data_IF_108708958704
#
_entry.id   IF_108708958704
#
_cell.length_a   1.000
_cell.length_b   1.000
_cell.length_c   1.000
_cell.angle_alpha   90.00
_cell.angle_beta   90.00
_cell.angle_gamma   90.00
#
_symmetry.space_group_name_H-M   'P 1'
#
loop_
_entity.id
_entity.type
_entity.pdbx_description
1 polymer ?
#
# COMPACT_ATOMS: atom_id res chain seq x y z
N UNK A 1 7.81 25.02 1.66
CA UNK A 1 8.89 26.47 0.50
C UNK A 1 9.57 26.47 0.48
N UNK A 2 9.72 27.72 1.64
CA UNK A 2 11.00 27.92 1.93
C UNK A 2 12.37 27.25 2.68
N UNK A 3 11.78 26.46 3.41
CA UNK A 3 13.15 24.93 3.63
C UNK A 3 13.24 24.19 1.99
N UNK A 4 12.89 23.76 1.13
CA UNK A 4 13.40 23.48 0.39
C UNK A 4 14.13 24.07 -0.71
N UNK A 5 14.28 25.69 -0.28
CA UNK A 5 15.06 25.92 -1.20
C UNK A 5 16.86 25.87 -0.82
N UNK A 6 16.84 25.83 0.66
CA UNK A 6 18.33 25.82 1.54
C UNK A 6 18.75 24.22 1.66
N UNK A 7 17.83 22.88 0.75
CA UNK A 7 17.92 21.86 0.94
C UNK A 7 19.38 21.78 -0.22
N UNK A 8 19.44 22.07 -1.15
CA UNK A 8 20.95 21.74 -1.91
C UNK A 8 22.45 21.91 -1.21
N UNK A 9 21.68 22.61 -0.05
CA UNK A 9 23.42 22.95 1.04
C UNK A 9 23.26 22.19 2.46
N UNK A 10 21.73 21.60 2.69
CA UNK A 10 21.75 20.51 4.07
C UNK A 10 21.40 19.91 3.80
N UNK A 11 21.80 18.82 4.73
CA UNK A 11 20.96 17.18 4.90
C UNK A 11 19.78 17.73 5.41
N UNK A 12 18.51 16.88 4.58
CA UNK A 12 17.15 17.55 5.61
C UNK A 12 16.68 16.18 5.90
N UNK A 13 16.02 16.10 7.12
CA UNK A 13 15.74 14.56 8.05
C UNK A 13 14.10 15.18 8.03
N UNK A 14 12.94 14.31 7.70
CA UNK A 14 11.73 14.24 7.97
C UNK A 14 11.16 13.37 8.79
N UNK A 15 10.26 13.74 9.59
CA UNK A 15 10.14 12.47 10.68
C UNK A 15 8.17 12.46 10.37
N UNK A 16 8.14 11.44 10.47
CA UNK A 16 6.77 11.25 10.38
C UNK A 16 5.52 10.40 11.04
N UNK A 17 4.28 10.34 11.54
CA UNK A 17 3.78 9.09 12.32
C UNK A 17 3.15 8.35 10.92
N UNK A 18 2.30 9.32 10.53
CA UNK A 18 1.94 9.11 8.97
C UNK A 18 2.34 9.91 8.33
N UNK A 19 3.21 9.01 7.06
CA UNK A 19 3.76 10.07 5.92
C UNK A 19 2.48 10.57 5.20
N UNK A 20 2.17 11.88 4.53
CA UNK A 20 1.48 12.06 3.25
C UNK A 20 1.75 11.14 2.61
N UNK A 21 0.42 10.80 1.66
CA UNK A 21 0.70 10.12 0.28
C UNK A 21 1.52 10.72 -0.61
N UNK A 22 2.00 11.91 -0.56
CA UNK A 22 2.72 12.90 -1.71
C UNK A 22 4.42 12.15 -1.07
N UNK A 23 4.33 12.58 0.30
CA UNK A 23 5.96 12.12 0.93
C UNK A 23 6.29 10.69 0.84
N UNK A 24 5.05 10.01 0.58
CA UNK A 24 4.99 8.55 0.91
C UNK A 24 5.69 7.85 -0.91
N UNK A 25 4.45 8.54 -1.78
CA UNK A 25 4.86 7.98 -3.25
C UNK A 25 5.98 8.67 -3.65
N UNK A 26 6.65 9.70 -3.26
CA UNK A 26 8.33 10.44 -3.63
C UNK A 26 9.17 9.37 -3.11
N UNK A 27 9.09 8.59 -1.60
CA UNK A 27 9.72 7.73 -1.32
C UNK A 27 9.32 6.24 -1.88
N UNK A 28 8.81 6.02 -2.50
CA UNK A 28 8.07 4.51 -3.06
C UNK A 28 8.74 4.59 -4.46
N UNK A 29 8.58 5.53 -5.18
CA UNK A 29 9.70 6.02 -6.58
C UNK A 29 10.99 6.20 -6.74
N UNK A 30 11.87 6.05 -5.34
CA UNK A 30 13.08 6.04 -5.16
C UNK A 30 13.46 7.97 -5.37
N UNK A 31 12.83 8.82 -5.58
CA UNK A 31 13.16 9.98 -4.81
C UNK A 31 13.91 10.69 -4.04
N UNK A 32 13.59 9.74 -3.04
CA UNK A 32 13.42 10.16 -1.51
C UNK A 32 13.76 8.75 -0.67
N UNK A 33 14.97 8.31 0.06
CA UNK A 33 14.87 7.37 0.98
C UNK A 33 13.98 7.15 1.80
N UNK A 34 13.69 6.02 2.46
CA UNK A 34 12.76 6.08 3.67
C UNK A 34 13.34 4.48 4.45
N UNK A 35 12.96 5.02 5.80
CA UNK A 35 13.19 3.64 6.75
C UNK A 35 12.03 3.92 7.45
N UNK A 36 11.59 2.59 7.91
CA UNK A 36 10.39 2.29 8.41
C UNK A 36 11.07 2.11 10.39
N UNK A 37 10.40 2.98 11.13
CA UNK A 37 10.28 2.64 12.25
C UNK A 37 9.45 0.82 12.41
N UNK A 38 9.41 0.23 12.86
CA UNK A 38 8.75 -0.97 12.77
C UNK A 38 8.64 -1.86 14.25
N UNK A 39 9.77 -1.46 15.33
CA UNK A 39 9.49 -1.59 16.42
C UNK A 39 9.27 -1.05 17.56
N UNK A 40 7.93 -1.26 18.19
CA UNK A 40 7.31 -0.48 18.99
C UNK A 40 8.39 -0.34 20.32
N UNK A 41 7.77 0.50 21.38
CA UNK A 41 8.27 0.42 23.06
C UNK A 41 7.97 -0.56 23.42
N UNK A 42 8.63 -1.35 24.32
CA UNK A 42 8.50 -2.93 24.88
C UNK A 42 6.97 -2.36 26.25
N UNK A 43 6.81 -1.66 26.77
CA UNK A 43 5.70 -0.84 27.40
C UNK A 43 3.97 -0.65 27.16
N UNK A 44 4.43 -0.33 25.87
CA UNK A 44 3.12 -0.19 25.12
C UNK A 44 2.32 -1.31 24.41
N UNK A 45 1.03 -1.35 25.02
CA UNK A 45 0.27 -2.10 24.11
C UNK A 45 -0.52 -1.91 23.35
N UNK A 46 -1.71 -2.33 22.17
CA UNK A 46 -2.44 -1.92 21.14
C UNK A 46 -3.66 -1.27 21.81
N UNK A 47 -4.05 -0.35 21.25
CA UNK A 47 -5.08 0.63 21.52
C UNK A 47 -6.76 -0.14 21.42
N UNK A 48 -7.15 -0.31 22.10
CA UNK A 48 -8.50 -0.91 21.88
C UNK A 48 -9.57 -0.53 21.22
N UNK A 49 -9.71 -0.11 19.50
CA UNK A 49 -10.18 0.38 18.96
C UNK A 49 -11.93 0.15 18.29
N UNK A 50 -12.94 0.63 19.07
CA UNK A 50 -14.17 0.71 18.79
C UNK A 50 -14.84 1.07 17.92
N UNK A 51 -15.61 0.97 16.69
CA UNK A 51 -16.31 1.67 16.01
C UNK A 51 -17.52 1.14 16.23
N UNK A 52 -18.71 2.51 16.48
CA UNK A 52 -20.11 1.99 16.68
C UNK A 52 -20.99 3.72 16.48
N UNK A 53 -22.10 3.58 16.75
CA UNK A 53 -23.12 4.51 16.54
C UNK A 53 -22.94 5.06 17.87
N UNK A 54 -23.32 6.24 17.63
CA UNK A 54 -23.06 7.58 18.93
C UNK A 54 -24.17 6.85 19.63
N UNK A 55 -23.72 6.57 21.11
CA UNK A 55 -24.42 5.86 22.56
C UNK A 55 -24.31 6.60 23.49
N UNK A 56 -24.94 7.56 24.16
CA UNK A 56 -25.09 7.97 25.42
C UNK A 56 -24.46 7.43 26.69
N UNK A 57 -25.12 6.17 26.40
CA UNK A 57 -24.63 5.01 27.85
C UNK A 57 -23.47 4.56 27.65
N UNK A 58 -22.76 4.08 26.76
CA UNK A 58 -21.86 3.87 26.39
C UNK A 58 -20.73 4.96 26.59
N UNK A 59 -20.66 6.25 25.87
CA UNK A 59 -20.28 7.13 26.56
C UNK A 59 -19.79 7.41 27.99
N UNK A 60 -20.84 7.42 28.73
CA UNK A 60 -20.72 7.39 30.65
C UNK A 60 -20.03 6.08 30.81
N UNK A 61 -20.57 4.97 30.23
CA UNK A 61 -20.02 3.97 31.23
C UNK A 61 -17.94 4.13 30.46
N UNK A 62 -17.52 4.07 29.66
CA UNK A 62 -16.22 4.76 28.67
C UNK A 62 -15.33 5.55 29.54
N UNK A 63 -16.27 7.13 30.46
CA UNK A 63 -15.74 7.84 31.26
C UNK A 63 -15.43 7.49 32.33
N UNK A 64 -17.30 6.41 32.98
CA UNK A 64 -17.23 6.18 34.44
C UNK A 64 -15.94 5.05 35.00
N UNK A 65 -15.61 4.17 33.62
CA UNK A 65 -14.52 3.43 33.63
C UNK A 65 -13.58 4.07 33.91
N UNK A 66 -12.71 5.00 33.10
CA UNK A 66 -11.29 5.60 33.07
C UNK A 66 -11.39 6.51 34.53
N UNK A 67 -12.71 7.08 34.97
CA UNK A 67 -12.47 7.84 36.53
C UNK A 67 -12.29 6.66 37.55
N UNK A 68 -13.10 5.66 37.42
CA UNK A 68 -12.90 4.34 38.52
C UNK A 68 -11.27 3.87 38.46
N UNK A 69 -10.15 4.15 37.77
CA UNK A 69 -8.89 3.91 37.54
C UNK A 69 -7.88 5.17 37.56
N UNK A 70 -8.55 6.38 38.07
CA UNK A 70 -8.10 7.54 37.82
C UNK A 70 -7.22 7.88 37.00
N UNK A 71 -7.83 7.63 36.16
CA UNK A 71 -7.49 8.05 34.62
C UNK A 71 -8.27 9.19 34.09
N UNK A 72 -7.73 9.71 32.61
CA UNK A 72 -8.50 11.00 32.07
C UNK A 72 -9.08 10.90 30.71
N UNK A 73 -10.14 11.78 30.29
CA UNK A 73 -10.65 11.29 29.10
C UNK A 73 -10.22 12.22 28.14
N UNK A 74 -10.29 11.65 26.87
CA UNK A 74 -10.26 13.08 26.04
C UNK A 74 -11.26 12.67 25.07
N UNK A 75 -11.92 13.88 24.96
CA UNK A 75 -13.50 13.78 24.23
C UNK A 75 -13.53 14.68 22.60
N UNK A 76 -13.52 14.30 21.89
CA UNK A 76 -12.72 14.86 20.44
C UNK A 76 -14.08 15.35 19.82
N UNK A 77 -14.50 16.48 19.78
CA UNK A 77 -15.79 17.00 18.82
C UNK A 77 -15.29 18.32 17.63
N UNK A 78 -15.17 17.62 17.04
CA UNK A 78 -14.43 18.68 15.81
C UNK A 78 -15.42 20.10 15.41
N UNK A 79 -16.13 21.34 15.95
CA UNK A 79 -17.42 21.98 16.02
C UNK A 79 -16.76 22.46 16.93
N UNK A 80 -16.40 24.33 16.75
CA UNK A 80 -16.37 24.99 17.76
C UNK A 80 -17.75 25.70 17.89
N UNK A 81 -18.94 26.05 17.45
CA UNK A 81 -20.11 26.50 17.50
C UNK A 81 -20.86 26.00 18.82
N UNK A 82 -20.75 24.73 18.96
CA UNK A 82 -21.63 23.84 20.03
C UNK A 82 -20.72 22.72 20.76
N UNK A 83 -19.39 23.22 21.03
CA UNK A 83 -18.49 22.70 21.84
C UNK A 83 -19.32 22.85 23.31
N UNK A 84 -19.69 24.18 24.06
CA UNK A 84 -19.84 24.65 25.17
C UNK A 84 -21.49 23.45 25.08
N UNK A 85 -21.90 23.34 24.41
CA UNK A 85 -22.92 22.41 24.71
C UNK A 85 -23.05 21.13 24.47
N UNK A 86 -22.15 20.32 23.85
CA UNK A 86 -21.91 19.26 24.10
C UNK A 86 -20.79 19.12 25.36
N UNK A 87 -20.21 20.00 25.82
CA UNK A 87 -18.96 19.82 27.50
C UNK A 87 -20.70 19.80 28.37
N UNK A 88 -21.49 20.80 28.62
CA UNK A 88 -22.48 20.42 29.60
C UNK A 88 -23.49 19.21 28.87
N UNK A 89 -23.66 18.79 27.97
CA UNK A 89 -24.16 17.45 28.21
C UNK A 89 -23.79 16.12 28.85
N UNK A 90 -21.96 16.47 28.12
CA UNK A 90 -21.34 15.39 29.25
C UNK A 90 -21.32 15.50 30.66
N UNK A 91 -21.19 16.88 31.42
CA UNK A 91 -21.29 17.32 32.26
C UNK A 91 -22.64 16.82 32.95
N UNK A 92 -23.14 16.79 32.56
CA UNK A 92 -24.82 15.77 32.96
C UNK A 92 -24.89 14.58 33.01
N UNK A 93 -24.31 14.16 31.84
CA UNK A 93 -24.02 12.43 31.58
C UNK A 93 -23.26 11.63 32.89
N UNK A 94 -22.22 12.71 33.54
CA UNK A 94 -21.24 12.09 34.26
C UNK A 94 -21.28 13.07 35.47
N UNK A 95 -21.73 13.11 36.15
CA UNK A 95 -22.02 14.29 37.14
C UNK A 95 -20.75 14.69 38.50
N UNK A 96 -20.34 13.41 38.55
CA UNK A 96 -19.25 13.50 39.53
C UNK A 96 -17.66 13.91 38.25
N UNK A 97 -17.75 13.42 36.92
CA UNK A 97 -16.26 14.13 36.58
C UNK A 97 -16.34 15.55 36.40
N UNK A 98 -14.80 15.92 36.63
CA UNK A 98 -14.46 17.91 36.07
C UNK A 98 -14.35 17.85 34.64
N UNK A 99 -15.58 18.27 33.88
CA UNK A 99 -15.71 18.59 32.34
C UNK A 99 -15.58 19.84 31.98
N UNK A 100 -14.37 19.83 30.57
CA UNK A 100 -13.60 21.13 30.44
C UNK A 100 -13.75 21.19 29.03
N UNK A 101 -13.54 22.47 28.54
CA UNK A 101 -13.61 22.26 26.91
C UNK A 101 -12.26 23.10 26.43
N UNK A 102 -11.80 22.63 25.26
CA UNK A 102 -10.62 23.41 24.78
C UNK A 102 -10.51 23.56 22.89
N UNK A 103 -10.87 24.88 22.38
CA UNK A 103 -10.54 24.93 20.98
C UNK A 103 -9.33 25.67 20.69
N UNK A 104 -8.38 26.07 19.31
CA UNK A 104 -7.69 26.57 18.99
C UNK A 104 -7.98 27.96 18.70
N UNK A 105 -9.70 28.78 18.75
CA UNK A 105 -9.80 29.86 18.84
C UNK A 105 -10.14 30.54 20.46
N UNK A 106 -9.73 30.04 21.46
CA UNK A 106 -9.54 30.62 22.72
C UNK A 106 -8.40 31.21 22.50
N UNK A 107 -8.10 32.02 23.53
CA UNK A 107 -7.21 33.06 23.84
C UNK A 107 -5.91 32.84 24.44
N UNK A 108 -4.94 32.34 24.51
CA UNK A 108 -3.78 31.71 24.68
C UNK A 108 -3.46 31.40 26.20
N UNK A 109 -3.73 32.56 27.27
CA UNK A 109 -3.77 32.38 28.52
C UNK A 109 -5.07 31.46 28.73
N UNK A 110 -6.00 31.40 28.75
CA UNK A 110 -7.05 30.45 28.94
C UNK A 110 -7.13 29.52 28.50
N UNK A 111 -6.65 28.96 26.86
CA UNK A 111 -6.22 27.42 26.59
C UNK A 111 -5.19 27.25 27.62
N UNK A 112 -4.16 27.64 28.28
CA UNK A 112 -3.31 27.37 28.89
C UNK A 112 -3.36 26.80 30.22
N UNK A 113 -4.49 27.48 31.04
CA UNK A 113 -4.34 27.25 32.39
C UNK A 113 -5.67 25.82 32.00
N UNK A 114 -6.31 25.86 31.26
CA UNK A 114 -6.98 24.76 30.66
C UNK A 114 -6.04 23.76 30.67
N UNK A 115 -5.22 23.42 29.75
CA UNK A 115 -4.60 22.45 29.24
C UNK A 115 -3.68 22.23 30.07
N UNK A 116 -3.26 23.17 31.71
CA UNK A 116 -2.37 23.07 32.72
C UNK A 116 -3.42 22.47 33.72
N UNK A 117 -4.61 22.96 34.06
CA UNK A 117 -5.14 21.98 34.91
C UNK A 117 -5.88 20.33 34.13
N UNK A 118 -5.49 20.22 33.02
CA UNK A 118 -5.65 19.03 32.84
C UNK A 118 -4.35 17.96 33.07
N UNK A 119 -3.26 18.74 32.64
CA UNK A 119 -1.97 17.87 32.91
C UNK A 119 -1.75 17.03 34.61
N UNK A 120 -2.49 18.46 35.63
CA UNK A 120 -2.52 18.32 37.28
C UNK A 120 -3.16 17.56 37.29
N UNK A 121 -4.24 16.59 36.59
CA UNK A 121 -5.49 15.99 36.97
C UNK A 121 -6.38 16.80 37.48
N UNK A 122 -7.05 17.84 37.63
CA UNK A 122 -7.84 18.79 37.96
C UNK A 122 -9.19 18.77 37.43
N UNK A 123 -8.65 18.24 35.69
CA UNK A 123 -10.35 18.19 34.93
C UNK A 123 -9.85 16.58 34.14
N UNK A 124 -10.99 15.97 34.49
CA UNK A 124 -11.04 14.31 34.63
C UNK A 124 -11.47 13.89 32.26
N UNK A 125 -11.75 14.98 32.14
CA UNK A 125 -12.76 15.18 31.01
C UNK A 125 -12.49 16.36 30.12
N UNK A 126 -11.60 16.04 29.16
CA UNK A 126 -11.42 17.54 27.89
C UNK A 126 -11.92 17.08 26.72
N UNK A 127 -12.80 17.94 26.22
CA UNK A 127 -13.71 18.00 25.16
C UNK A 127 -12.63 18.84 24.52
N UNK A 128 -12.52 18.47 23.29
CA UNK A 128 -11.16 19.34 22.27
C UNK A 128 -11.34 18.93 21.04
N UNK A 129 -11.49 19.95 20.20
CA UNK A 129 -11.34 19.59 18.84
C UNK A 129 -10.07 19.02 18.54
N UNK A 130 -9.47 19.26 17.39
CA UNK A 130 -8.53 18.83 16.81
C UNK A 130 -7.03 19.39 17.42
N UNK A 131 -7.12 20.30 18.28
CA UNK A 131 -5.97 21.01 18.65
C UNK A 131 -4.92 19.77 19.66
N UNK A 132 -5.84 18.74 19.68
CA UNK A 132 -4.39 17.85 20.57
C UNK A 132 -3.96 16.85 19.53
N UNK A 133 -3.71 17.16 18.19
CA UNK A 133 -2.91 16.94 17.64
C UNK A 133 -1.35 17.43 17.39
N UNK A 134 -1.05 18.55 18.39
CA UNK A 134 -0.22 19.44 18.23
C UNK A 134 0.81 18.65 19.53
N UNK A 135 1.01 17.48 19.66
CA UNK A 135 1.67 16.74 20.34
C UNK A 135 1.90 16.38 22.00
N UNK A 136 1.10 16.93 23.48
CA UNK A 136 1.04 16.75 24.14
C UNK A 136 1.35 15.47 24.77
N UNK A 137 2.22 15.26 25.26
CA UNK A 137 2.10 14.16 26.20
C UNK A 137 1.53 13.66 28.03
N UNK A 138 0.31 13.45 27.46
CA UNK A 138 -0.26 13.46 28.94
C UNK A 138 -0.54 11.86 29.19
N UNK A 139 0.57 11.14 30.25
CA UNK A 139 0.05 9.48 30.19
C UNK A 139 -0.97 9.40 30.89
N UNK A 140 -1.81 9.66 31.28
CA UNK A 140 -2.23 9.57 32.50
C UNK A 140 -3.98 9.31 31.45
N UNK A 141 -4.05 10.04 30.59
CA UNK A 141 -5.14 9.77 29.17
C UNK A 141 -4.94 8.39 28.85
N UNK A 142 -5.84 7.50 29.18
CA UNK A 142 -6.01 6.29 28.30
C UNK A 142 -7.29 6.09 27.69
N UNK A 143 -8.25 7.05 27.85
CA UNK A 143 -9.60 6.60 27.19
C UNK A 143 -10.02 8.18 26.17
N UNK A 144 -10.03 7.53 24.83
CA UNK A 144 -10.17 8.70 23.76
C UNK A 144 -11.78 8.54 23.70
N UNK A 145 -12.87 9.25 23.40
CA UNK A 145 -13.74 9.29 22.54
C UNK A 145 -13.94 10.14 21.55
N UNK A 146 -14.21 9.96 19.73
CA UNK A 146 -14.23 10.97 19.22
C UNK A 146 -15.63 11.25 18.49
N UNK A 147 -16.70 12.06 18.38
CA UNK A 147 -17.77 12.17 18.78
C UNK A 147 -18.58 11.99 16.62
N UNK A 148 -17.75 12.40 15.80
CA UNK A 148 -18.08 12.65 14.63
C UNK A 148 -16.44 12.55 13.84
N UNK A 149 -16.34 10.64 14.19
CA UNK A 149 -15.71 10.04 13.30
C UNK A 149 -15.37 9.89 11.44
N UNK A 150 -16.45 9.66 11.52
CA UNK A 150 -17.09 9.56 9.88
C UNK A 150 -16.55 10.44 9.17
N UNK A 151 -16.78 12.13 9.82
CA UNK A 151 -16.04 13.08 8.98
C UNK A 151 -14.53 13.54 8.96
N UNK A 152 -13.63 12.68 9.54
CA UNK A 152 -12.30 12.68 9.78
C UNK A 152 -11.65 11.57 8.54
N UNK A 153 -10.40 12.32 8.52
CA UNK A 153 -9.57 11.36 7.64
C UNK A 153 -8.68 10.09 8.05
N UNK A 154 -8.38 9.21 7.47
CA UNK A 154 -7.50 7.95 8.08
C UNK A 154 -6.46 8.45 8.80
N UNK A 155 -5.49 9.13 8.75
CA UNK A 155 -4.03 9.73 8.84
C UNK A 155 -4.69 10.45 10.30
N UNK A 156 -5.66 11.44 10.23
CA UNK A 156 -6.34 12.07 11.80
C UNK A 156 -6.60 11.21 12.39
N UNK A 157 -7.40 9.99 12.35
CA UNK A 157 -7.88 8.86 13.07
C UNK A 157 -6.92 7.89 13.55
N UNK A 158 -5.95 7.99 13.13
CA UNK A 158 -4.37 7.42 13.14
C UNK A 158 -4.18 8.35 14.63
N UNK A 159 -3.63 9.73 14.52
CA UNK A 159 -3.12 10.19 14.77
C UNK A 159 -3.70 10.58 16.42
N UNK A 160 -5.00 11.10 16.02
CA UNK A 160 -5.83 10.97 17.31
C UNK A 160 -5.86 9.83 18.43
N UNK A 161 -5.92 8.41 17.76
CA UNK A 161 -5.81 7.26 18.65
C UNK A 161 -4.62 7.19 19.27
N UNK A 162 -3.35 7.56 18.63
CA UNK A 162 -1.84 7.60 19.22
C UNK A 162 -1.70 8.38 20.57
N UNK A 163 -2.67 9.38 20.54
CA UNK A 163 -2.83 10.21 22.10
C UNK A 163 -3.35 9.53 23.31
N UNK A 164 -3.97 8.25 23.01
CA UNK A 164 -3.74 7.62 24.28
C UNK A 164 -3.00 6.56 23.79
N UNK A 165 -2.73 5.44 25.22
CA UNK A 165 -1.77 4.41 24.83
C UNK A 165 -0.54 5.31 25.48
N UNK A 166 0.08 5.84 26.02
CA UNK A 166 1.38 6.52 26.27
C UNK A 166 1.84 6.07 28.02
N UNK A 167 1.47 4.96 28.76
CA UNK A 167 1.26 4.20 29.72
C UNK A 167 1.23 2.85 29.74
N UNK A 168 1.58 2.00 30.41
CA UNK A 168 1.61 0.57 30.75
C UNK A 168 0.15 0.08 30.69
N UNK A 169 -0.77 0.98 30.90
CA UNK A 169 -2.59 0.98 30.97
C UNK A 169 -2.80 0.53 29.67
N UNK A 170 -4.18 -0.70 29.96
CA UNK A 170 -5.02 -0.80 28.83
C UNK A 170 -5.97 0.30 28.16
N UNK A 171 -5.32 0.98 26.75
CA UNK A 171 -6.04 1.95 26.47
C UNK A 171 -7.29 1.85 25.36
N UNK A 172 -7.94 2.63 25.14
CA UNK A 172 -9.56 2.66 24.14
C UNK A 172 -9.46 3.72 23.92
N UNK A 173 -10.26 3.29 22.59
CA UNK A 173 -10.66 4.41 21.64
C UNK A 173 -12.03 4.02 20.34
N UNK A 174 -12.99 4.76 21.40
CA UNK A 174 -14.10 4.73 20.58
C UNK A 174 -14.59 6.17 19.26
N UNK A 175 -14.67 5.24 18.22
CA UNK A 175 -14.82 6.42 17.25
C UNK A 175 -16.23 5.89 16.95
N UNK A 176 -17.02 7.01 16.68
CA UNK A 176 -18.43 7.01 17.34
C UNK A 176 -19.06 7.89 15.97
N UNK A 177 -20.02 7.56 15.27
CA UNK A 177 -20.44 8.50 14.43
C UNK A 177 -22.00 8.54 14.62
N UNK A 178 -22.81 9.43 14.01
CA UNK A 178 -24.26 10.14 13.94
C UNK A 178 -25.00 8.71 14.12
N UNK A 179 -26.13 8.44 15.13
CA UNK A 179 -26.76 7.17 15.31
C UNK A 179 -27.81 7.16 13.79
N UNK A 180 -28.31 6.48 13.24
CA UNK A 180 -29.34 6.02 12.11
C UNK A 180 -28.73 6.73 10.98
N UNK A 181 -27.21 7.02 10.94
CA UNK A 181 -26.63 7.87 9.82
C UNK A 181 -25.80 6.59 8.23
N UNK A 182 -26.39 6.98 7.46
CA UNK A 182 -25.72 5.99 5.93
C UNK A 182 -24.73 6.76 5.71
N UNK A 183 -23.67 6.13 6.52
CA UNK A 183 -21.84 5.75 5.95
C UNK A 183 -21.86 6.13 4.49
N UNK A 184 -21.14 7.05 4.31
CA UNK A 184 -20.73 7.05 2.67
C UNK A 184 -19.34 6.17 2.66
N UNK A 185 -19.04 5.49 1.39
CA UNK A 185 -18.50 4.12 1.20
C UNK A 185 -16.91 4.88 1.59
N UNK A 186 -16.79 5.62 1.41
CA UNK A 186 -15.33 6.44 1.76
C UNK A 186 -15.42 6.24 3.48
N UNK A 187 -16.12 6.80 3.84
CA UNK A 187 -16.02 6.92 5.76
C UNK A 187 -16.05 5.88 5.86
N UNK A 188 -16.91 4.65 5.86
CA UNK A 188 -16.76 3.59 5.79
C UNK A 188 -15.65 2.32 5.92
N UNK A 189 -14.53 2.67 4.72
CA UNK A 189 -13.73 2.22 4.70
C UNK A 189 -12.81 2.64 5.30
N UNK A 190 -12.36 3.96 5.62
CA UNK A 190 -11.79 4.77 7.03
C UNK A 190 -12.19 4.16 7.85
N UNK A 191 -13.21 3.71 8.57
CA UNK A 191 -13.55 3.02 9.88
C UNK A 191 -13.34 1.72 10.16
N UNK A 192 -13.40 1.07 9.05
CA UNK A 192 -12.70 -0.27 9.13
C UNK A 192 -11.23 -0.49 9.31
N UNK A 193 -10.74 0.02 8.73
CA UNK A 193 -8.88 0.59 8.32
C UNK A 193 -8.77 1.03 9.82
N UNK A 194 -9.14 1.82 10.09
CA UNK A 194 -8.61 2.15 11.71
C UNK A 194 -8.97 1.07 12.83
N UNK A 195 -9.88 -0.14 12.69
CA UNK A 195 -10.50 -1.09 13.16
C UNK A 195 -9.47 -2.19 13.41
N UNK A 196 -8.46 -2.22 11.83
CA UNK A 196 -7.69 -3.52 11.24
C UNK A 196 -6.79 -3.27 11.72
N UNK A 197 -6.07 -1.86 11.86
CA UNK A 197 -4.67 -1.71 11.96
C UNK A 197 -4.75 -1.10 13.62
N UNK A 198 -4.68 -2.05 14.38
CA UNK A 198 -4.51 -1.96 15.85
C UNK A 198 -2.92 -1.95 16.51
N UNK A 199 -2.23 -2.95 15.42
CA UNK A 199 -1.20 -2.93 16.45
C UNK A 199 -0.19 -1.99 16.54
N UNK A 200 0.83 -1.89 17.00
CA UNK A 200 1.86 -0.75 17.44
C UNK A 200 2.77 -0.46 16.26
N UNK A 201 2.96 0.55 15.68
CA UNK A 201 3.71 0.95 14.23
C UNK A 201 2.95 0.61 12.84
N UNK A 202 1.49 0.66 13.07
CA UNK A 202 0.79 0.69 11.72
C UNK A 202 0.95 2.30 11.23
N UNK A 203 1.37 3.30 11.44
CA UNK A 203 1.45 3.96 10.42
C UNK A 203 1.98 4.11 9.19
N UNK A 204 2.74 3.44 8.74
CA UNK A 204 3.10 2.88 7.46
C UNK A 204 1.60 2.33 6.42
N UNK A 205 1.18 1.20 6.86
CA UNK A 205 0.16 0.73 6.74
C UNK A 205 -1.66 1.69 6.11
N UNK A 206 -1.28 2.35 7.76
CA UNK A 206 -2.68 2.84 7.74
C UNK A 206 -2.32 4.39 6.61
N UNK A 207 -0.77 4.82 6.02
CA UNK A 207 -0.84 5.69 4.91
C UNK A 207 -1.12 4.99 3.59
N UNK A 208 -0.79 3.82 3.06
CA UNK A 208 -0.69 2.76 2.21
C UNK A 208 -2.18 2.61 2.24
N UNK A 209 -3.26 2.68 2.91
CA UNK A 209 -4.67 2.38 2.99
C UNK A 209 -4.97 3.85 2.88
N UNK A 210 -4.63 4.49 3.38
CA UNK A 210 -5.49 5.96 3.27
C UNK A 210 -5.00 6.00 1.39
N UNK A 211 -3.86 6.13 1.14
CA UNK A 211 -3.81 6.20 -0.46
C UNK A 211 -4.97 5.86 -1.28
N UNK A 212 -4.78 4.06 -0.73
CA UNK A 212 -5.80 3.23 -2.06
C UNK A 212 -7.31 3.80 -1.57
N UNK A 213 -7.68 4.18 -0.32
CA UNK A 213 -9.34 4.94 -0.87
C UNK A 213 -9.34 6.27 -0.82
N UNK A 214 -8.41 7.15 -1.01
CA UNK A 214 -8.74 8.23 -1.42
C UNK A 214 -8.46 8.27 -3.04
N UNK A 215 -8.13 7.00 -3.54
CA UNK A 215 -7.92 7.06 -5.33
C UNK A 215 -6.36 8.05 -5.09
N UNK A 216 -5.72 7.39 -6.12
CA UNK A 216 -4.64 8.14 -6.61
C UNK A 216 -5.32 9.85 -6.59
N UNK A 217 -5.88 9.97 -7.08
CA UNK A 217 -6.64 11.17 -7.94
C UNK A 217 -6.20 12.07 -7.04
N UNK A 218 -5.41 12.39 -6.02
CA UNK A 218 -5.91 13.54 -4.88
C UNK A 218 -4.64 13.95 -4.89
N UNK A 219 -3.31 13.23 -5.18
CA UNK A 219 -1.64 13.33 -4.78
C UNK A 219 -0.98 14.37 -5.14
N UNK A 220 -1.34 15.54 -5.93
CA UNK A 220 -0.81 16.40 -7.39
C UNK A 220 -1.64 17.61 -7.07
N UNK A 221 -2.84 17.80 -6.86
CA UNK A 221 -3.08 19.46 -6.35
C UNK A 221 -4.20 19.27 -7.63
N UNK A 222 -5.28 20.37 -7.48
CA UNK A 222 -6.32 20.76 -7.90
C UNK A 222 -6.19 20.45 -9.43
N UNK A 223 -5.50 20.43 -10.33
CA UNK A 223 -5.22 20.87 -11.88
C UNK A 223 -4.77 19.13 -12.22
N UNK A 224 -4.48 18.27 -11.79
CA UNK A 224 -4.29 17.07 -11.85
C UNK A 224 -5.71 16.19 -11.58
N UNK A 225 -6.63 16.34 -10.97
CA UNK A 225 -7.77 15.54 -10.92
C UNK A 225 -8.50 14.22 -11.94
N UNK A 226 -8.16 14.37 -13.21
CA UNK A 226 -8.69 13.56 -14.34
C UNK A 226 -7.66 12.79 -14.66
N UNK A 227 -6.45 12.39 -14.36
CA UNK A 227 -5.76 11.47 -15.25
C UNK A 227 -5.60 10.36 -14.30
N UNK A 228 -5.48 10.28 -12.94
CA UNK A 228 -5.02 9.25 -12.21
C UNK A 228 -6.61 8.44 -11.76
N UNK A 229 -7.75 9.00 -11.48
CA UNK A 229 -8.69 8.18 -11.22
C UNK A 229 -9.29 7.56 -12.85
N UNK A 230 -9.02 7.82 -13.83
CA UNK A 230 -8.72 6.88 -15.34
C UNK A 230 -8.08 6.36 -15.48
N UNK A 231 -6.65 6.11 -15.11
CA UNK A 231 -5.15 5.20 -15.45
C UNK A 231 -5.63 4.10 -13.90
N UNK A 232 -5.79 4.62 -12.70
CA UNK A 232 -5.53 3.61 -11.38
C UNK A 232 -3.69 4.07 -11.30
N UNK A 233 -3.95 3.86 -9.42
CA UNK A 233 -2.48 4.23 -9.08
C UNK A 233 -1.65 3.50 -9.66
N UNK A 234 -1.60 2.12 -9.77
CA UNK A 234 -0.48 1.09 -9.75
C UNK A 234 0.16 1.44 -11.53
N UNK A 235 -0.85 2.18 -12.20
CA UNK A 235 -0.40 2.29 -14.20
C UNK A 235 0.33 3.57 -13.62
N UNK A 236 -0.31 4.85 -12.89
CA UNK A 236 0.23 6.00 -12.51
C UNK A 236 1.90 5.94 -12.02
N UNK A 237 1.80 4.83 -10.86
CA UNK A 237 3.21 4.34 -10.40
C UNK A 237 4.30 4.03 -11.56
N UNK A 238 4.01 3.34 -12.20
CA UNK A 238 4.22 2.68 -13.71
C UNK A 238 5.14 4.06 -13.90
N UNK A 239 4.09 4.62 -14.77
CA UNK A 239 4.53 5.82 -16.02
C UNK A 239 5.31 6.66 -15.06
N UNK A 240 5.45 7.18 -13.64
CA UNK A 240 6.24 8.19 -12.80
C UNK A 240 7.49 7.46 -12.78
N UNK A 241 7.93 6.10 -12.53
CA UNK A 241 9.37 5.23 -12.41
C UNK A 241 9.51 5.62 -13.65
N UNK A 242 8.79 5.08 -14.75
CA UNK A 242 9.34 5.61 -16.11
C UNK A 242 9.80 6.92 -16.34
N UNK A 243 9.03 7.64 -16.02
CA UNK A 243 9.71 9.20 -16.75
C UNK A 243 10.89 9.19 -15.58
N UNK A 244 11.08 9.43 -14.40
CA UNK A 244 12.23 9.30 -13.47
C UNK A 244 13.12 8.75 -14.85
N UNK A 245 13.06 6.95 -14.80
CA UNK A 245 14.25 6.48 -15.51
C UNK A 245 14.62 7.43 -16.54
N UNK A 246 13.66 7.87 -17.29
CA UNK A 246 13.43 8.51 -18.43
C UNK A 246 14.78 9.55 -18.37
N UNK A 247 14.78 10.72 -17.51
CA UNK A 247 14.71 11.73 -16.77
C UNK A 247 16.36 11.88 -16.36
N UNK A 248 16.45 10.60 -15.56
CA UNK A 248 17.93 10.48 -15.38
C UNK A 248 18.90 9.52 -15.89
N UNK A 249 18.53 9.32 -17.57
CA UNK A 249 19.14 8.50 -18.75
C UNK A 249 19.39 7.35 -18.54
N UNK A 250 18.42 6.72 -17.88
CA UNK A 250 18.60 5.15 -17.65
C UNK A 250 17.98 3.84 -18.57
N UNK A 251 17.29 5.03 -19.36
CA UNK A 251 16.20 4.14 -20.52
C UNK A 251 16.32 4.60 -21.54
N UNK A 252 16.88 3.59 -22.67
CA UNK A 252 16.73 3.89 -23.92
C UNK A 252 14.86 3.38 -23.97
N UNK A 253 14.12 4.55 -25.01
CA UNK A 253 12.85 4.71 -25.08
C UNK A 253 12.35 3.44 -25.90
N UNK A 254 12.04 2.50 -25.16
CA UNK A 254 11.46 1.04 -25.32
C UNK A 254 9.84 1.37 -25.64
N UNK A 255 8.84 1.19 -26.41
CA UNK A 255 7.65 1.87 -27.01
C UNK A 255 7.11 0.80 -26.05
N UNK A 256 5.89 1.75 -25.45
CA UNK A 256 5.09 1.57 -24.43
C UNK A 256 3.71 -0.26 -25.26
N UNK A 257 4.33 -0.94 -24.62
CA UNK A 257 3.93 -2.20 -25.18
C UNK A 257 3.10 -3.36 -24.00
N UNK A 258 2.65 -3.74 -23.84
CA UNK A 258 2.32 -4.74 -22.35
C UNK A 258 2.66 -6.23 -23.48
N UNK A 259 3.49 -7.38 -22.08
CA UNK A 259 3.37 -8.69 -23.08
C UNK A 259 2.55 -9.70 -22.11
N UNK A 260 1.52 -10.34 -22.69
CA UNK A 260 1.34 -11.35 -21.69
C UNK A 260 1.30 -12.60 -22.51
N UNK A 261 1.49 -13.43 -21.18
CA UNK A 261 2.14 -14.65 -21.49
C UNK A 261 0.56 -15.62 -20.82
N UNK A 262 0.37 -16.23 -22.07
CA UNK A 262 -0.80 -17.41 -21.55
C UNK A 262 -0.26 -18.81 -22.12
N UNK A 263 -0.10 -19.30 -21.06
CA UNK A 263 0.68 -20.54 -21.48
C UNK A 263 -0.02 -21.89 -20.66
N UNK A 264 -0.26 -23.05 -21.05
CA UNK A 264 -1.45 -24.30 -20.27
C UNK A 264 -0.11 -24.80 -19.39
N UNK A 265 0.31 -23.92 -18.65
CA UNK A 265 0.89 -24.70 -17.11
C UNK A 265 0.50 -24.31 -16.17
N UNK A 266 0.70 -24.99 -14.70
CA UNK A 266 0.33 -25.12 -13.43
C UNK A 266 1.61 -24.21 -12.66
N UNK A 267 0.60 -22.56 -12.81
CA UNK A 267 1.67 -21.61 -12.17
C UNK A 267 1.08 -20.69 -11.27
N UNK A 268 1.12 -21.33 -10.23
CA UNK A 268 0.22 -20.46 -8.83
C UNK A 268 0.87 -21.05 -7.74
N UNK A 269 0.84 -20.04 -6.20
CA UNK A 269 1.10 -20.62 -4.89
C UNK A 269 0.19 -21.41 -4.27
N UNK A 270 0.39 -22.69 -3.62
CA UNK A 270 -0.98 -23.30 -3.37
C UNK A 270 -0.98 -22.64 -2.12
N UNK A 271 -2.16 -22.62 -1.54
CA UNK A 271 -2.79 -22.29 -0.11
C UNK A 271 -2.03 -23.44 0.93
N UNK A 272 -1.53 -24.37 0.63
CA UNK A 272 -0.60 -25.61 1.75
C UNK A 272 0.66 -24.90 1.59
N UNK A 273 1.30 -24.08 0.76
CA UNK A 273 2.79 -23.52 0.69
C UNK A 273 2.74 -22.06 1.56
N UNK A 274 1.85 -21.12 0.78
CA UNK A 274 1.60 -20.30 1.92
C UNK A 274 0.22 -20.06 2.11
N UNK A 275 -0.37 -20.02 3.91
CA UNK A 275 -1.40 -19.95 4.62
C UNK A 275 -1.55 -18.62 4.51
N UNK A 276 -0.99 -17.92 4.69
CA UNK A 276 -1.07 -16.54 4.98
C UNK A 276 -1.92 -15.51 3.36
N UNK A 277 -3.09 -15.73 3.22
CA UNK A 277 -3.33 -14.44 2.53
C UNK A 277 -2.32 -13.21 1.57
N UNK A 278 -2.14 -12.68 2.77
CA UNK A 278 -1.35 -11.39 2.64
C UNK A 278 -0.16 -11.00 2.24
N UNK A 279 0.80 -12.29 2.84
CA UNK A 279 1.87 -12.89 2.42
C UNK A 279 1.89 -13.10 0.88
N UNK A 280 0.77 -14.38 0.46
CA UNK A 280 0.50 -14.94 -0.65
C UNK A 280 0.46 -13.72 -1.64
N UNK A 281 -0.50 -12.35 -1.45
CA UNK A 281 -0.52 -11.96 -2.52
C UNK A 281 0.41 -10.68 -2.29
N UNK A 282 1.44 -10.33 -1.08
CA UNK A 282 2.70 -10.17 -1.09
C UNK A 282 3.46 -10.92 -2.13
N UNK A 283 3.71 -11.70 -2.39
CA UNK A 283 5.00 -12.53 -2.89
C UNK A 283 4.38 -12.93 -4.59
N UNK A 284 3.19 -12.59 -4.90
CA UNK A 284 2.63 -12.43 -6.30
C UNK A 284 3.19 -11.44 -7.06
N UNK A 285 2.58 -10.21 -5.68
CA UNK A 285 3.15 -9.06 -6.59
C UNK A 285 4.83 -8.42 -6.86
N UNK A 286 5.62 -9.35 -5.74
CA UNK A 286 7.24 -9.22 -5.86
C UNK A 286 7.23 -10.09 -7.07
N UNK A 287 6.91 -11.38 -7.45
CA UNK A 287 7.35 -12.34 -8.68
C UNK A 287 7.07 -11.53 -10.06
N UNK A 288 5.84 -11.03 -9.88
CA UNK A 288 5.05 -9.99 -11.37
C UNK A 288 6.41 -8.77 -11.39
N UNK A 289 7.19 -8.20 -10.61
CA UNK A 289 7.88 -7.36 -10.08
C UNK A 289 9.55 -7.72 -10.56
N UNK A 290 9.65 -9.09 -10.80
CA UNK A 290 11.05 -9.93 -10.92
C UNK A 290 11.56 -9.23 -12.59
N UNK A 291 12.60 -8.63 -12.48
CA UNK A 291 13.46 -8.26 -13.91
C UNK A 291 14.39 -8.92 -14.50
N UNK A 292 15.19 -9.78 -13.92
CA UNK A 292 15.98 -10.65 -14.17
C UNK A 292 16.57 -11.68 -13.32
N UNK A 293 17.14 -12.84 -14.03
CA UNK A 293 17.72 -13.70 -13.62
C UNK A 293 18.21 -14.21 -12.58
N UNK A 294 18.57 -12.88 -12.20
CA UNK A 294 19.58 -13.05 -10.34
C UNK A 294 18.55 -12.68 -9.48
N UNK A 295 17.36 -11.81 -9.63
CA UNK A 295 16.58 -11.55 -8.99
C UNK A 295 15.21 -12.54 -8.85
N UNK A 296 15.52 -13.71 -9.79
CA UNK A 296 14.66 -14.97 -9.51
C UNK A 296 15.16 -15.96 -8.65
N UNK A 297 16.67 -16.22 -9.06
CA UNK A 297 17.08 -16.89 -7.97
C UNK A 297 17.19 -16.45 -6.86
N UNK A 298 17.42 -14.88 -6.48
CA UNK A 298 17.24 -14.76 -5.11
C UNK A 298 15.53 -14.77 -4.37
N UNK A 299 14.81 -14.35 -5.50
CA UNK A 299 13.29 -14.93 -4.96
C UNK A 299 13.16 -16.41 -4.45
N UNK A 300 13.63 -17.36 -5.52
CA UNK A 300 13.81 -18.82 -5.11
C UNK A 300 14.27 -19.13 -3.51
N UNK A 301 15.70 -18.35 -3.19
CA UNK A 301 16.53 -18.39 -2.33
C UNK A 301 15.58 -18.31 -1.14
N UNK A 302 14.69 -17.07 -0.51
CA UNK A 302 14.05 -16.25 0.37
C UNK A 302 13.22 -17.40 0.09
N UNK A 303 12.07 -18.15 -0.55
CA UNK A 303 11.12 -18.95 -0.72
C UNK A 303 11.34 -20.37 -0.04
N UNK A 304 12.98 -20.49 -0.14
CA UNK A 304 12.92 -21.93 0.28
C UNK A 304 13.34 -21.29 1.87
N UNK A 305 13.53 -20.59 2.20
CA UNK A 305 13.96 -20.09 3.36
C UNK A 305 12.89 -20.06 4.09
N UNK A 306 11.94 -18.98 3.94
CA UNK A 306 10.67 -18.30 4.63
C UNK A 306 9.85 -19.81 4.90
N UNK A 307 9.48 -20.90 3.71
CA UNK A 307 8.49 -21.31 3.54
C UNK A 307 8.57 -23.08 3.01
N UNK A 308 10.42 -23.49 3.19
CA UNK A 308 10.46 -24.42 2.60
C UNK A 308 10.36 -25.25 1.31
N UNK A 309 10.55 -25.87 0.54
CA UNK A 309 10.97 -26.76 -0.48
C UNK A 309 10.11 -26.23 -1.32
N UNK A 310 10.88 -25.28 -2.57
CA UNK A 310 9.51 -24.43 -3.82
C UNK A 310 8.34 -25.74 -4.29
N UNK A 311 7.57 -25.23 -4.02
CA UNK A 311 6.35 -26.34 -4.87
C UNK A 311 6.67 -25.89 -6.87
N UNK A 312 6.73 -27.08 -7.79
CA UNK A 312 6.79 -27.04 -8.80
C UNK A 312 5.85 -25.42 -9.23
N UNK A 313 4.82 -25.71 -9.22
CA UNK A 313 3.35 -24.59 -9.41
C UNK A 313 4.33 -22.89 -9.26
N UNK A 314 5.19 -22.96 -8.30
CA UNK A 314 5.61 -21.69 -7.84
C UNK A 314 7.24 -21.45 -8.62
N UNK A 315 8.00 -22.68 -8.96
CA UNK A 315 8.56 -22.26 -10.00
C UNK A 315 8.52 -22.24 -11.03
N UNK A 316 7.54 -22.88 -11.76
CA UNK A 316 6.77 -22.02 -13.39
C UNK A 316 6.58 -20.89 -13.02
N UNK A 317 5.89 -20.33 -12.21
CA UNK A 317 5.59 -18.77 -11.76
C UNK A 317 6.41 -18.01 -12.15
N UNK A 318 7.61 -17.96 -11.32
CA UNK A 318 8.88 -17.58 -11.03
C UNK A 318 9.12 -17.31 -13.06
N UNK A 319 9.63 -18.56 -13.71
CA UNK A 319 9.94 -18.55 -14.45
C UNK A 319 8.86 -18.19 -15.97
N UNK A 320 7.77 -18.05 -15.56
CA UNK A 320 7.01 -17.70 -16.34
C UNK A 320 7.16 -16.07 -16.39
N UNK A 321 7.42 -15.62 -15.28
CA UNK A 321 7.77 -14.11 -14.67
C UNK A 321 9.28 -13.27 -15.52
N UNK A 322 10.16 -14.05 -15.78
CA UNK A 322 11.21 -13.99 -16.23
C UNK A 322 10.95 -14.37 -17.94
N UNK A 323 9.99 -15.36 -18.69
CA UNK A 323 9.71 -15.05 -19.77
C UNK A 323 9.16 -13.76 -19.94
N UNK A 324 8.10 -13.23 -19.23
CA UNK A 324 7.55 -12.29 -19.77
C UNK A 324 8.65 -10.41 -19.93
N UNK A 325 9.62 -10.97 -19.28
CA UNK A 325 10.28 -9.59 -19.13
C UNK A 325 11.35 -10.02 -20.68
N UNK A 326 12.28 -11.17 -20.63
CA UNK A 326 12.15 -11.50 -21.97
C UNK A 326 11.69 -11.59 -23.30
N UNK A 327 10.76 -11.66 -23.34
CA UNK A 327 9.62 -11.17 -24.05
C UNK A 327 9.33 -9.84 -24.65
N UNK A 328 9.24 -9.27 -23.52
CA UNK A 328 9.11 -7.66 -23.54
C UNK A 328 10.68 -6.91 -24.38
N UNK A 329 12.04 -7.40 -24.02
CA UNK A 329 12.99 -6.75 -24.28
C UNK A 329 13.50 -7.24 -25.71
N UNK A 330 12.08 -8.41 -26.46
CA UNK A 330 12.35 -8.98 -27.62
C UNK A 330 11.44 -8.61 -28.70
N UNK A 331 10.56 -7.46 -28.20
CA UNK A 331 9.15 -6.52 -28.79
C UNK A 331 8.18 -7.75 -29.13
N UNK A 332 7.94 -9.09 -28.48
CA UNK A 332 6.81 -9.87 -28.04
C UNK A 332 5.73 -9.35 -27.29
N UNK A 333 4.71 -9.16 -28.01
CA UNK A 333 3.28 -8.12 -26.68
C UNK A 333 2.86 -9.82 -26.55
N UNK A 334 2.68 -11.02 -27.24
CA UNK A 334 1.95 -11.95 -26.59
C UNK A 334 2.58 -13.26 -26.34
N UNK A 335 2.69 -14.07 -26.08
CA UNK A 335 3.01 -15.57 -25.98
C UNK A 335 1.73 -16.53 -25.15
N UNK A 336 1.52 -17.55 -26.64
CA UNK A 336 -0.06 -18.54 -26.57
C UNK A 336 0.87 -20.05 -26.48
N UNK A 337 1.19 -20.32 -25.64
CA UNK A 337 1.58 -22.00 -25.30
C UNK A 337 0.48 -22.74 -25.16
N UNK A 338 0.02 -23.89 -26.33
CA UNK A 338 -0.45 -25.03 -25.99
C UNK A 338 0.54 -26.12 -25.97
N UNK A 339 0.24 -27.28 -25.48
CA UNK A 339 0.91 -28.70 -25.68
C UNK A 339 1.14 -29.29 -27.52
N UNK A 340 2.59 -29.04 -27.89
CA UNK A 340 3.10 -29.06 -29.02
C UNK A 340 2.61 -27.84 -29.72
N UNK A 341 2.58 -26.82 -29.28
CA UNK A 341 2.59 -25.60 -30.34
C UNK A 341 2.67 -24.19 -29.65
N UNK A 342 3.85 -23.07 -29.46
CA UNK A 342 3.76 -21.74 -29.07
C UNK A 342 3.96 -20.82 -30.39
N UNK A 343 2.80 -20.48 -29.89
CA UNK A 343 2.91 -18.72 -30.64
C UNK A 343 3.38 -17.64 -30.10
N UNK A 344 4.48 -16.63 -30.95
CA UNK A 344 4.96 -15.79 -29.86
C UNK A 344 4.61 -14.27 -31.39
N UNK A 345 3.36 -13.31 -31.12
CA UNK A 345 3.10 -12.52 -31.89
C UNK A 345 4.39 -11.17 -31.18
N UNK A 346 4.48 -10.67 -32.21
CA UNK A 346 5.35 -9.43 -32.64
C UNK A 346 4.84 -8.36 -32.10
N UNK A 347 5.54 -7.00 -31.83
CA UNK A 347 5.08 -5.65 -31.96
C UNK A 347 5.23 -5.80 -33.33
N UNK A 348 4.36 -5.13 -33.83
CA UNK A 348 4.55 -4.60 -35.71
C UNK A 348 5.42 -3.47 -36.12
N UNK A 349 6.00 -2.67 -35.29
CA UNK A 349 7.08 -1.65 -35.40
C UNK A 349 8.36 -2.30 -34.87
N UNK A 350 8.26 -3.65 -34.57
CA UNK A 350 9.91 -4.21 -33.88
C UNK A 350 10.81 -3.54 -35.08
N UNK A 351 12.41 -3.41 -34.16
CA UNK A 351 13.37 -2.90 -34.95
C UNK A 351 13.94 -4.12 -35.36
N UNK A 352 13.65 -5.24 -35.73
CA UNK A 352 14.01 -6.60 -36.56
C UNK A 352 14.77 -6.50 -38.01
N UNK A 353 15.81 -6.53 -38.00
CA UNK A 353 17.14 -7.30 -39.11
C UNK A 353 16.45 -8.28 -39.40
N UNK A 354 15.77 -7.91 -40.89
CA UNK A 354 15.20 -9.00 -41.51
C UNK A 354 15.73 -9.87 -42.17
N UNK A 355 16.91 -9.34 -42.66
CA UNK A 355 18.24 -10.09 -43.07
C UNK A 355 18.68 -11.39 -42.19
N UNK A 356 18.49 -11.48 -40.69
CA UNK A 356 19.15 -12.46 -40.21
C UNK A 356 17.58 -13.27 -39.29
N UNK A 357 16.59 -12.91 -40.21
CA UNK A 357 15.42 -14.26 -39.73
C UNK A 357 15.49 -15.12 -40.51
N UNK A 358 16.44 -15.78 -41.56
CA UNK A 358 16.68 -16.86 -42.24
C UNK A 358 17.46 -17.75 -41.29
N UNK A 359 18.89 -16.82 -40.71
CA UNK A 359 19.35 -17.61 -39.86
C UNK A 359 18.84 -18.36 -38.41
N UNK A 360 17.79 -17.29 -37.89
CA UNK A 360 17.02 -17.95 -37.05
C UNK A 360 16.53 -18.98 -37.40
N UNK A 361 15.64 -19.28 -38.66
CA UNK A 361 14.54 -20.17 -39.19
C UNK A 361 15.60 -21.64 -39.41
N UNK A 362 16.53 -21.83 -40.01
CA UNK A 362 17.53 -22.54 -40.48
C UNK A 362 17.97 -23.33 -39.04
N UNK A 363 18.07 -22.77 -37.35
CA UNK A 363 18.50 -23.51 -36.87
C UNK A 363 17.29 -24.52 -36.04
N UNK A 364 16.00 -24.68 -36.51
CA UNK A 364 15.16 -25.16 -36.19
C UNK A 364 14.42 -25.51 -37.04
N UNK A 365 15.49 -25.83 -38.36
CA UNK A 365 14.70 -26.91 -39.61
C UNK A 365 13.16 -27.39 -39.78
N UNK A 366 12.39 -26.14 -40.09
CA UNK A 366 11.09 -25.88 -40.32
C UNK A 366 10.30 -26.00 -38.79
N UNK A 367 10.36 -26.36 -37.78
CA UNK A 367 9.57 -26.76 -36.80
C UNK A 367 9.48 -25.29 -35.89
N UNK A 368 9.93 -24.17 -36.49
CA UNK A 368 9.51 -22.40 -36.07
C UNK A 368 9.33 -21.90 -37.19
N UNK A 369 8.22 -21.55 -37.64
CA UNK A 369 8.14 -21.01 -38.84
C UNK A 369 7.85 -19.43 -38.38
N UNK A 370 8.01 -17.96 -39.15
CA UNK A 370 7.57 -17.25 -39.48
C UNK A 370 6.46 -16.67 -40.10
N UNK A 371 5.56 -15.95 -39.76
CA UNK A 371 4.17 -15.45 -40.61
C UNK A 371 3.92 -13.50 -40.66
N UNK A 372 4.25 -12.85 -41.27
CA UNK A 372 4.06 -11.53 -41.46
C UNK A 372 2.84 -11.16 -41.83
N UNK A 373 1.74 -12.34 -42.16
CA UNK A 373 0.17 -12.04 -42.47
C UNK A 373 -0.41 -11.61 -41.27
N UNK A 374 -1.35 -10.09 -41.18
CA UNK A 374 -1.84 -9.86 -40.15
C UNK A 374 -0.76 -9.31 -38.90
N UNK A 375 -1.21 -9.53 -37.33
CA UNK A 375 0.06 -9.51 -36.46
C UNK A 375 1.42 -10.26 -36.44
N UNK A 376 2.80 -10.08 -37.27
CA UNK A 376 3.72 -10.59 -37.17
C UNK A 376 4.01 -12.21 -35.92
N UNK A 377 4.34 -12.82 -36.26
CA UNK A 377 4.15 -13.97 -35.13
C UNK A 377 5.27 -15.30 -35.52
N UNK A 378 5.90 -15.43 -34.87
CA UNK A 378 6.99 -17.28 -34.93
C UNK A 378 5.67 -17.95 -34.04
N UNK A 379 5.92 -19.38 -34.69
CA UNK A 379 4.82 -20.59 -33.89
C UNK A 379 5.80 -21.79 -34.31
N UNK A 380 6.38 -22.08 -32.77
CA UNK A 380 6.98 -23.16 -32.98
C UNK A 380 6.39 -24.66 -32.75
N UNK A 381 6.50 -25.53 -33.38
CA UNK A 381 5.95 -26.52 -33.54
C UNK A 381 6.78 -27.88 -32.50
N UNK A 382 6.71 -28.64 -31.82
CA UNK A 382 7.02 -29.66 -30.94
C UNK A 382 6.54 -30.90 -31.13
N UNK A 383 7.89 -31.84 -30.71
CA UNK A 383 6.57 -33.07 -30.03
C UNK A 383 6.23 -33.66 -29.02
N UNK A 384 5.18 -33.91 -28.68
CA UNK A 384 4.44 -33.92 -27.65
C UNK A 384 5.55 -35.59 -26.62
N UNK A 385 5.47 -35.20 -25.26
CA UNK A 385 5.70 -35.86 -24.56
C UNK A 385 4.51 -36.76 -23.57
N UNK A 386 3.79 -36.28 -23.36
CA UNK A 386 2.43 -37.45 -23.19
C UNK A 386 2.31 -37.24 -21.72
N UNK A 387 3.18 -36.73 -21.01
CA UNK A 387 2.92 -36.64 -19.22
C UNK A 387 3.14 -35.15 -18.83
N UNK A 388 1.90 -34.54 -18.41
CA UNK A 388 1.88 -33.24 -18.40
C UNK A 388 2.86 -32.62 -17.84
N UNK A 389 3.39 -33.04 -16.57
CA UNK A 389 4.55 -32.26 -15.97
C UNK A 389 5.71 -31.98 -16.82
N UNK A 390 6.15 -32.93 -17.61
CA UNK A 390 7.21 -32.71 -18.58
C UNK A 390 6.88 -31.31 -20.12
N UNK A 391 5.86 -31.57 -20.10
CA UNK A 391 5.19 -31.22 -20.88
C UNK A 391 5.45 -29.54 -21.14
N UNK A 392 4.83 -29.11 -19.45
CA UNK A 392 4.94 -27.71 -18.94
C UNK A 392 6.20 -27.32 -18.78
N UNK A 393 7.20 -28.24 -18.14
CA UNK A 393 8.52 -28.05 -18.29
C UNK A 393 9.91 -27.58 -19.47
N UNK A 394 9.32 -28.51 -21.12
CA UNK A 394 9.42 -28.55 -22.20
C UNK A 394 9.05 -27.17 -22.69
N UNK A 395 7.54 -26.82 -22.43
CA UNK A 395 7.19 -25.58 -22.50
C UNK A 395 7.65 -24.19 -22.73
N UNK A 396 8.21 -24.08 -21.20
CA UNK A 396 8.99 -23.08 -20.62
C UNK A 396 10.17 -23.25 -21.04
N UNK A 397 10.64 -23.97 -20.68
CA UNK A 397 12.19 -24.52 -21.31
C UNK A 397 12.33 -23.85 -23.15
N UNK A 398 11.65 -24.84 -23.77
CA UNK A 398 11.79 -24.02 -25.39
C UNK A 398 11.57 -22.78 -25.48
N UNK A 399 10.38 -22.14 -24.22
CA UNK A 399 10.05 -20.38 -24.91
C UNK A 399 11.36 -19.82 -23.93
N UNK A 400 11.87 -20.08 -23.61
CA UNK A 400 13.19 -18.95 -22.80
C UNK A 400 14.12 -19.54 -23.72
N UNK A 401 14.37 -20.39 -24.67
CA UNK A 401 15.47 -20.56 -25.71
C UNK A 401 15.23 -19.70 -26.80
N UNK A 402 13.86 -20.05 -27.17
CA UNK A 402 13.53 -19.34 -28.36
C UNK A 402 13.94 -17.67 -27.77
N UNK A 403 13.08 -17.19 -27.05
CA UNK A 403 13.45 -15.93 -26.86
C UNK A 403 15.07 -15.33 -26.99
N UNK A 404 16.13 -16.30 -25.96
CA UNK A 404 17.24 -15.83 -26.16
C UNK A 404 17.84 -15.82 -27.79
N UNK A 405 17.41 -17.02 -28.55
CA UNK A 405 18.44 -16.87 -29.80
C UNK A 405 17.66 -15.93 -30.61
N UNK A 406 16.39 -15.04 -30.35
CA UNK A 406 16.14 -14.01 -31.08
C UNK A 406 16.44 -12.57 -30.87
N UNK A 407 17.15 -13.04 -29.96
CA UNK A 407 18.93 -11.56 -29.66
C UNK A 407 19.09 -11.27 -30.88
N UNK A 408 19.61 -12.50 -31.79
CA UNK A 408 20.00 -12.03 -32.54
C UNK A 408 19.73 -11.45 -33.79
N UNK A 409 18.26 -11.09 -33.56
CA UNK A 409 17.24 -10.03 -34.81
C UNK A 409 17.27 -8.96 -34.75
N UNK A 410 18.30 -8.54 -33.40
CA UNK A 410 18.34 -7.23 -32.52
C UNK A 410 20.04 -6.54 -32.29
N UNK A 411 20.83 -7.87 -32.25
CA UNK A 411 22.29 -7.03 -32.77
C UNK A 411 22.57 -6.90 -33.73
N UNK A 412 23.56 -5.65 -33.86
CA UNK A 412 24.09 -5.00 -35.38
C UNK A 412 25.30 -5.90 -36.15
#
# INVERSE_FOLDING_TARGET
>A
EKIKQVKDTVDVLTLTATPIPRTLHMSLVGIRDMSVLEEAPNERQPIQTYVMEYNEEMVREAIVRELSRQGQVYYVYNRINNIAEITDRIQALVPEATVAYAHGQMKEHELEKIMYGFINGEIDVLVSTTIIETGLDISNVNTMIIHDSDNMGLSQLYQLRGRVGRSNRTSYAFLMYKRDKMLKEVAEKRLQAIKEFTDLGSGFKIAMRDLEIRGAGNLLGERQHGHMEAVGYDLYCKMLNEAVKTLKGTKKLAEDFNTYVDMDVDAFIPPSYIVNEAQKLDIYKRIASLENEAECEDMKAELLDRFGNVPKSVDNLIRISLIRVQAHERYVTEIKGKIGCITFYMEPYAPVHVEKLPQLLDKYKNTLQFSAKGTPNFVLKYKKYGLVEKEADLMISLTQRILKEMAILYTE
#
